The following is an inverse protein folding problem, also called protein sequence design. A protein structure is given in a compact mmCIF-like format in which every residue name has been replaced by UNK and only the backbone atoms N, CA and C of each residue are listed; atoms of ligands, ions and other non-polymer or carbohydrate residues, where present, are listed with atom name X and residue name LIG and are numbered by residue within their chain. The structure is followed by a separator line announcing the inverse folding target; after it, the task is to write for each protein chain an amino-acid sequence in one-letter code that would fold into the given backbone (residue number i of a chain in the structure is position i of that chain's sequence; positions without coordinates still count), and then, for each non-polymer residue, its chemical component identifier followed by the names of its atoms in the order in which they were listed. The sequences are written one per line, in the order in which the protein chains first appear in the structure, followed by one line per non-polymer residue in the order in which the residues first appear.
data_IF_849806296290
#
_entry.id   IF_849806296290
#
_cell.length_a   1.000
_cell.length_b   1.000
_cell.length_c   1.000
_cell.angle_alpha   90.00
_cell.angle_beta   90.00
_cell.angle_gamma   90.00
#
_symmetry.space_group_name_H-M   'P 1'
#
loop_
_entity.id
_entity.type
_entity.pdbx_description
1 polymer ?
#
# COMPACT_ATOMS: atom_id res chain seq x y z
N UNK A 1 9.26 12.81 0.57
CA UNK A 1 8.67 11.35 0.57
C UNK A 1 9.59 10.38 -0.13
N UNK A 2 9.01 9.62 0.20
CA UNK A 2 9.42 8.70 -0.21
C UNK A 2 9.19 7.59 -0.80
N UNK A 3 9.19 7.34 -2.46
CA UNK A 3 7.69 6.79 -3.17
C UNK A 3 6.76 7.60 -3.09
N UNK A 4 6.80 8.69 -3.86
CA UNK A 4 6.37 10.47 -3.71
C UNK A 4 4.07 9.96 -3.57
N UNK A 5 3.98 8.41 -3.17
CA UNK A 5 2.48 8.75 -2.65
C UNK A 5 2.82 8.28 -1.26
N UNK A 6 3.77 7.83 -0.79
CA UNK A 6 4.10 7.27 1.03
C UNK A 6 4.73 8.38 2.16
N UNK A 7 4.13 8.84 2.76
CA UNK A 7 3.73 10.09 3.60
C UNK A 7 4.83 9.29 5.05
N UNK A 8 6.26 9.27 4.56
CA UNK A 8 6.69 8.40 6.17
C UNK A 8 7.23 9.36 7.42
N UNK A 9 7.25 8.57 7.93
CA UNK A 9 7.50 9.12 9.34
C UNK A 9 8.95 9.09 9.48
N UNK A 10 9.73 9.64 10.44
CA UNK A 10 11.45 9.59 10.45
C UNK A 10 11.42 8.40 11.16
N UNK A 11 10.79 7.52 11.80
CA UNK A 11 11.20 6.29 12.21
C UNK A 11 11.28 5.21 10.91
N UNK A 12 10.06 5.53 10.01
CA UNK A 12 9.88 4.70 8.96
C UNK A 12 11.37 5.52 7.93
N UNK A 13 11.74 6.14 7.39
CA UNK A 13 12.59 6.78 6.63
C UNK A 13 14.50 5.95 7.19
N UNK A 14 14.12 6.08 8.82
CA UNK A 14 15.29 5.67 8.88
C UNK A 14 16.06 3.81 8.89
N UNK A 15 14.89 3.34 8.43
CA UNK A 15 14.94 1.71 8.42
C UNK A 15 14.96 1.61 7.45
N UNK A 16 15.20 2.17 5.96
CA UNK A 16 15.52 2.24 5.05
C UNK A 16 17.01 2.11 4.40
N UNK A 17 16.99 1.17 4.85
CA UNK A 17 18.94 0.42 4.11
C UNK A 17 19.25 -0.47 5.23
N UNK A 18 19.13 -1.34 5.40
CA UNK A 18 19.75 -2.79 5.98
C UNK A 18 19.82 -4.10 4.86
N UNK A 19 20.45 -4.92 4.38
CA UNK A 19 20.68 -5.62 3.53
C UNK A 19 20.38 -7.12 4.15
N UNK A 20 19.66 -7.93 3.68
CA UNK A 20 19.54 -9.15 4.66
C UNK A 20 18.66 -10.26 4.03
N UNK A 21 18.79 -11.18 3.46
CA UNK A 21 17.80 -11.85 2.66
C UNK A 21 16.56 -12.57 2.63
N UNK A 22 14.92 -12.01 2.89
CA UNK A 22 13.84 -12.71 3.59
C UNK A 22 12.78 -11.48 2.57
N UNK A 23 11.53 -12.22 2.20
CA UNK A 23 11.20 -11.96 1.63
C UNK A 23 9.50 -11.12 2.40
N UNK A 24 8.90 -9.57 1.85
CA UNK A 24 8.07 -8.88 2.65
C UNK A 24 7.16 -7.92 1.85
N UNK A 25 6.12 -8.15 2.42
CA UNK A 25 4.87 -6.91 1.65
C UNK A 25 4.15 -6.04 2.97
N UNK A 26 4.63 -6.40 3.77
CA UNK A 26 3.23 -5.74 4.65
C UNK A 26 3.87 -5.47 6.15
N UNK A 27 4.03 -3.99 6.56
CA UNK A 27 4.65 -3.62 7.98
C UNK A 27 4.49 -4.51 9.06
N UNK A 28 6.01 -4.97 9.76
CA UNK A 28 5.86 -6.31 10.39
C UNK A 28 5.82 -5.59 11.85
N UNK A 29 6.23 -4.94 11.98
CA UNK A 29 6.07 -4.17 13.57
C UNK A 29 4.65 -3.83 13.63
N UNK A 30 4.45 -4.31 15.08
CA UNK A 30 3.20 -4.85 14.93
C UNK A 30 2.48 -3.99 15.98
N UNK A 31 3.58 -2.72 16.28
CA UNK A 31 2.88 -1.28 17.48
C UNK A 31 2.71 -0.44 15.69
N UNK A 32 2.79 -0.82 14.76
CA UNK A 32 2.46 0.14 13.36
C UNK A 32 0.94 -0.83 12.85
N UNK A 33 0.88 -1.35 13.02
CA UNK A 33 -0.66 -2.36 12.88
C UNK A 33 -1.49 -1.60 13.73
N UNK A 34 -2.90 -1.78 12.57
CA UNK A 34 -3.76 -1.79 13.66
C UNK A 34 -4.32 -2.63 14.16
N UNK A 35 -4.53 -1.81 15.86
CA UNK A 35 -4.59 -3.24 17.33
C UNK A 35 -5.94 -3.23 17.18
N UNK A 36 -6.97 -3.16 16.29
CA UNK A 36 -8.08 -3.67 16.38
C UNK A 36 -8.56 -3.82 14.86
N UNK A 37 -9.53 -4.95 14.49
CA UNK A 37 -10.13 -5.17 12.92
C UNK A 37 -11.10 -3.65 12.68
N UNK A 38 -11.55 -3.37 13.66
CA UNK A 38 -12.32 -2.04 13.35
C UNK A 38 -11.58 -0.88 13.28
N UNK A 39 -11.94 -0.12 12.14
CA UNK A 39 -10.88 0.92 11.79
C UNK A 39 -12.08 1.87 11.22
N UNK A 40 -11.88 3.26 12.74
CA UNK A 40 -12.60 4.15 12.39
C UNK A 40 -11.84 4.94 11.23
N UNK A 41 -12.64 5.86 10.82
CA UNK A 41 -12.36 6.71 9.40
C UNK A 41 -13.44 8.21 9.69
N UNK A 42 -12.77 9.19 9.19
CA UNK A 42 -13.95 10.49 8.94
C UNK A 42 -13.40 11.38 7.19
N UNK A 43 -14.06 12.23 7.04
CA UNK A 43 -13.74 12.52 5.81
C UNK A 43 -13.78 14.09 6.39
N UNK A 44 -12.71 14.92 6.16
CA UNK A 44 -12.22 16.22 6.15
C UNK A 44 -13.29 17.35 5.18
N UNK A 45 -13.65 16.91 3.92
CA UNK A 45 -14.75 17.85 3.12
C UNK A 45 -16.18 17.13 2.74
N UNK A 46 -16.85 17.99 2.75
CA UNK A 46 -18.45 17.30 2.60
C UNK A 46 -18.54 17.48 0.96
N UNK A 47 -18.56 16.30 0.55
CA UNK A 47 -18.00 16.20 -1.34
C UNK A 47 -19.26 14.62 -1.30
N UNK A 48 -20.30 14.30 -1.47
CA UNK A 48 -20.49 12.94 -1.65
C UNK A 48 -20.60 12.17 -2.36
N UNK A 49 -20.29 12.73 -3.87
CA UNK A 49 -19.65 11.34 -4.86
C UNK A 49 -18.51 10.99 -4.54
N UNK A 50 -17.46 11.81 -4.23
CA UNK A 50 -16.40 11.59 -3.35
C UNK A 50 -16.23 10.67 -2.50
N UNK A 51 -16.85 11.38 -1.17
CA UNK A 51 -17.16 10.28 -0.41
C UNK A 51 -17.72 9.28 -0.82
N UNK A 52 -19.04 9.08 -1.43
CA UNK A 52 -18.88 7.32 -2.18
C UNK A 52 -18.43 6.62 -2.85
N UNK A 53 -17.65 7.16 -3.01
CA UNK A 53 -16.27 6.33 -4.07
C UNK A 53 -15.48 5.44 -3.00
N UNK A 54 -15.19 6.60 -1.80
CA UNK A 54 -14.10 5.95 -0.93
C UNK A 54 -14.86 4.65 -0.09
N UNK A 55 -16.30 5.18 0.29
CA UNK A 55 -16.94 4.11 0.80
C UNK A 55 -17.07 2.93 0.53
N UNK A 56 -16.87 3.13 -0.81
CA UNK A 56 -17.32 1.67 -1.92
C UNK A 56 -15.86 0.87 -1.65
N UNK A 57 -15.02 1.53 -1.77
CA UNK A 57 -13.69 0.53 -1.88
C UNK A 57 -13.30 0.24 -0.22
N UNK A 58 -13.70 0.95 0.65
CA UNK A 58 -13.55 0.71 2.44
C UNK A 58 -14.83 -0.95 2.43
N UNK A 59 -15.73 -0.70 1.65
CA UNK A 59 -16.88 -1.54 1.90
C UNK A 59 -16.18 -3.19 1.05
N UNK A 60 -15.38 -2.89 0.21
CA UNK A 60 -14.91 -3.86 -0.66
C UNK A 60 -14.15 -4.60 0.26
N UNK A 61 -12.88 -3.56 0.52
CA UNK A 61 -11.95 -4.36 1.83
C UNK A 61 -12.74 -5.10 3.00
N UNK A 62 -13.94 -4.49 3.47
CA UNK A 62 -14.28 -5.16 4.34
C UNK A 62 -15.18 -6.83 4.11
N UNK A 63 -15.52 -6.71 2.72
CA UNK A 63 -15.94 -7.99 2.30
C UNK A 63 -15.05 -8.85 1.90
N UNK A 64 -13.78 -8.56 1.87
CA UNK A 64 -12.71 -9.35 1.66
C UNK A 64 -11.52 -9.75 2.13
N UNK A 65 -12.02 -8.78 3.80
CA UNK A 65 -11.27 -9.03 5.15
C UNK A 65 -11.60 -9.01 6.45
N UNK A 66 -10.96 -9.46 7.26
CA UNK A 66 -12.36 -9.01 8.75
C UNK A 66 -11.62 -7.77 8.99
N UNK A 67 -11.48 -6.36 8.14
CA UNK A 67 -11.49 -5.28 8.57
C UNK A 67 -12.63 -4.86 8.36
N UNK A 68 -12.87 -3.39 9.34
CA UNK A 68 -14.42 -3.04 9.40
C UNK A 68 -14.29 -1.67 8.93
N UNK A 69 -13.97 -0.76 8.61
CA UNK A 69 -14.06 0.12 8.22
C UNK A 69 -15.87 1.36 8.73
N UNK A 70 -15.33 2.04 9.64
CA UNK A 70 -16.73 2.44 10.47
C UNK A 70 -16.22 4.06 10.60
N UNK A 71 -17.73 4.64 9.77
CA UNK A 71 -17.78 6.06 9.24
C UNK A 71 -17.70 7.00 11.03
N UNK A 72 -17.05 7.72 11.06
CA UNK A 72 -17.15 8.70 12.96
C UNK A 72 -17.33 7.69 13.59
N UNK A 73 -16.71 6.37 13.62
CA UNK A 73 -16.51 5.64 15.08
C UNK A 73 -15.75 6.29 16.15
N UNK A 74 -16.23 6.11 17.50
CA UNK A 74 -15.20 6.45 18.40
C UNK A 74 -13.75 5.72 18.18
N UNK A 75 -12.93 6.55 18.86
CA UNK A 75 -11.13 6.01 18.55
C UNK A 75 -10.11 7.51 19.03
N UNK A 76 -9.11 6.86 19.35
CA UNK A 76 -7.94 7.72 19.14
C UNK A 76 -7.34 8.03 17.63
N UNK A 77 -6.87 6.59 17.45
CA UNK A 77 -6.79 6.36 16.18
C UNK A 77 -7.87 6.18 15.29
N UNK A 78 -7.34 7.36 14.00
CA UNK A 78 -8.66 7.02 12.81
C UNK A 78 -7.98 7.61 11.44
N UNK A 79 -8.43 7.33 10.63
CA UNK A 79 -8.10 7.53 9.35
C UNK A 79 -8.97 8.90 9.11
N UNK A 80 -8.09 9.79 8.43
CA UNK A 80 -8.72 11.57 7.79
C UNK A 80 -8.95 11.14 6.74
N UNK A 81 -9.71 11.48 5.57
CA UNK A 81 -9.68 11.14 3.84
C UNK A 81 -10.12 12.96 3.83
N UNK A 82 -8.54 13.42 3.10
CA UNK A 82 -9.15 14.56 2.77
C UNK A 82 -8.57 14.61 1.58
N UNK A 83 -9.41 16.19 0.57
CA UNK A 83 -9.17 16.33 -0.81
C UNK A 83 -8.65 17.47 -1.11
N UNK A 84 -6.90 17.06 -1.52
CA UNK A 84 -6.20 17.91 -1.58
C UNK A 84 -5.35 18.00 -2.63
N UNK A 85 -3.97 18.03 -2.81
CA UNK A 85 -3.08 17.76 -3.90
C UNK A 85 -2.57 16.61 -3.84
N UNK A 86 -2.68 15.73 -4.80
CA UNK A 86 -2.28 14.62 -4.88
C UNK A 86 -2.64 13.02 -4.52
N UNK A 87 -1.91 12.48 -4.69
CA UNK A 87 -2.70 10.64 -3.73
C UNK A 87 -1.30 10.11 -2.82
N UNK A 88 -1.98 10.09 -1.31
CA UNK A 88 -0.79 9.70 -0.48
C UNK A 88 -1.64 9.10 0.60
N UNK A 89 -0.48 8.39 1.15
CA UNK A 89 -1.09 7.78 2.46
C UNK A 89 -0.18 7.39 3.32
N UNK A 90 0.10 7.27 4.77
CA UNK A 90 1.23 6.60 5.82
C UNK A 90 0.82 4.94 5.61
N UNK A 91 2.33 4.12 5.73
CA UNK A 91 2.48 2.86 6.08
C UNK A 91 1.90 2.49 7.16
N UNK A 92 1.12 2.14 7.55
CA UNK A 92 0.38 1.52 8.36
C UNK A 92 -0.28 2.60 9.74
N UNK A 93 -0.44 1.86 11.09
CA UNK A 93 -0.86 2.70 12.03
C UNK A 93 0.07 3.71 12.69
N UNK A 94 -0.19 5.28 12.12
CA UNK A 94 0.93 6.01 12.81
C UNK A 94 0.75 6.15 14.33
N UNK A 95 -0.77 6.28 15.14
CA UNK A 95 -1.15 6.71 15.95
C UNK A 95 -2.05 8.31 16.30
N UNK A 96 -3.10 8.06 16.24
CA UNK A 96 -3.77 9.87 16.30
C UNK A 96 -4.25 9.96 15.11
N UNK A 97 -5.17 10.96 14.76
CA UNK A 97 -5.42 11.36 13.26
C UNK A 97 -4.48 11.10 12.39
N UNK A 98 -4.66 10.29 11.40
CA UNK A 98 -3.64 10.03 10.43
C UNK A 98 -4.50 10.46 8.85
N UNK A 99 -3.77 11.07 8.15
CA UNK A 99 -4.69 11.81 7.04
C UNK A 99 -4.25 10.71 5.77
N UNK A 100 -5.36 10.47 4.56
CA UNK A 100 -5.37 9.55 3.24
C UNK A 100 -5.50 10.76 2.31
N UNK A 101 -5.03 11.16 1.29
CA UNK A 101 -5.30 12.10 -0.01
C UNK A 101 -6.06 11.43 -1.06
N UNK A 102 -6.78 11.71 -0.65
CA UNK A 102 -7.60 11.31 -1.99
C UNK A 102 -8.37 12.55 -2.59
N UNK A 103 -6.82 13.32 -3.78
CA UNK A 103 -7.36 14.58 -3.92
C UNK A 103 -7.70 14.56 -5.56
N UNK A 104 -7.82 15.21 -6.42
CA UNK A 104 -8.28 15.58 -7.62
C UNK A 104 -7.76 14.63 -8.54
N UNK A 105 -8.39 13.59 -8.88
CA UNK A 105 -7.98 12.84 -10.50
C UNK A 105 -7.72 11.49 -9.67
N UNK A 106 -7.85 10.90 -8.03
CA UNK A 106 -7.08 10.10 -7.60
C UNK A 106 -8.76 9.20 -7.12
N UNK A 107 -9.86 9.54 -7.57
CA UNK A 107 -10.86 9.30 -7.38
C UNK A 107 -11.37 7.16 -7.33
N UNK A 108 -10.56 7.19 -8.74
CA UNK A 108 -10.84 5.92 -9.21
C UNK A 108 -10.47 5.12 -8.22
N UNK A 109 -10.87 3.52 -8.13
CA UNK A 109 -11.46 2.30 -7.04
C UNK A 109 -9.55 1.99 -6.88
N UNK A 110 -8.83 1.66 -7.94
CA UNK A 110 -7.43 1.18 -7.93
C UNK A 110 -6.59 2.19 -7.21
N UNK A 111 -6.85 3.87 -7.04
CA UNK A 111 -6.01 4.55 -6.56
C UNK A 111 -7.02 4.68 -5.15
N UNK A 112 -8.27 4.54 -4.99
CA UNK A 112 -8.52 4.49 -3.40
C UNK A 112 -7.62 3.02 -2.93
N UNK A 113 -7.99 2.28 -3.70
CA UNK A 113 -7.48 0.80 -3.21
C UNK A 113 -5.89 0.90 -2.54
N UNK A 114 -5.26 1.34 -3.16
CA UNK A 114 -3.76 1.94 -3.07
C UNK A 114 -3.54 2.20 -1.62
N UNK A 115 -4.02 3.73 -1.63
CA UNK A 115 -3.58 4.53 -0.60
C UNK A 115 -4.08 4.02 0.71
N UNK A 116 -5.46 3.12 0.44
CA UNK A 116 -6.17 2.39 1.98
C UNK A 116 -5.38 1.27 2.05
N UNK A 117 -4.66 0.59 1.28
CA UNK A 117 -3.62 -0.49 1.41
C UNK A 117 -1.88 0.18 2.25
N UNK A 118 -1.44 0.94 1.58
CA UNK A 118 -0.69 1.52 2.24
C UNK A 118 -1.23 1.75 3.98
N UNK A 119 -2.60 2.40 3.95
CA UNK A 119 -2.80 2.74 5.63
C UNK A 119 -2.78 1.91 6.51
N UNK A 120 -2.89 0.43 5.82
CA UNK A 120 -3.56 -0.66 6.53
C UNK A 120 -1.75 -1.70 6.63
N UNK A 121 -0.65 -1.02 6.31
CA UNK A 121 0.78 -1.46 6.77
C UNK A 121 0.89 -2.41 5.00
N UNK A 122 0.36 -2.21 4.15
CA UNK A 122 1.29 -2.51 2.85
C UNK A 122 2.07 -1.39 1.98
N UNK A 123 3.29 -2.18 1.92
CA UNK A 123 4.53 -1.58 1.12
C UNK A 123 3.86 -1.57 -0.63
N UNK A 124 5.29 -0.70 -1.17
CA UNK A 124 4.81 -1.61 -2.70
C UNK A 124 5.39 -3.06 -2.95
N UNK A 125 5.29 -3.42 -3.55
CA UNK A 125 5.39 -4.74 -4.50
C UNK A 125 6.75 -4.76 -5.04
N UNK A 126 7.09 -3.63 -5.77
CA UNK A 126 8.34 -3.52 -6.24
C UNK A 126 9.59 -3.55 -5.15
N UNK A 127 9.04 -2.74 -4.33
CA UNK A 127 10.24 -2.70 -3.54
C UNK A 127 10.58 -4.39 -2.38
N UNK A 128 9.76 -4.88 -2.79
CA UNK A 128 9.76 -6.16 -2.73
C UNK A 128 11.83 -6.61 -2.24
N UNK A 129 11.67 -7.31 -1.33
CA UNK A 129 13.38 -7.61 -0.90
C UNK A 129 14.24 -8.45 -2.00
N UNK A 130 13.19 -9.35 -3.21
CA UNK A 130 13.36 -10.38 -4.16
C UNK A 130 12.87 -9.91 -5.43
N UNK A 131 12.48 -8.68 -5.74
CA UNK A 131 12.49 -8.25 -6.64
C UNK A 131 12.55 -8.11 -7.45
N UNK A 132 14.27 -8.60 -7.64
CA UNK A 132 15.16 -8.78 -8.61
C UNK A 132 15.27 -10.36 -9.51
N UNK A 133 13.92 -11.04 -8.62
CA UNK A 133 14.09 -12.29 -9.20
C UNK A 133 12.63 -12.29 -10.37
N UNK A 134 12.22 -11.33 -10.46
CA UNK A 134 10.57 -10.71 -11.41
C UNK A 134 10.39 -9.61 -11.91
N UNK A 135 11.29 -8.41 -11.58
CA UNK A 135 11.46 -7.50 -12.40
C UNK A 135 12.99 -7.16 -12.36
N UNK A 136 13.30 -6.41 -13.63
CA UNK A 136 14.65 -5.49 -13.52
C UNK A 136 14.07 -3.82 -13.67
N UNK A 137 14.83 -3.40 -12.39
CA UNK A 137 14.91 -1.64 -12.52
C UNK A 137 16.19 -1.30 -13.12
N UNK A 138 15.46 0.18 -14.10
CA UNK A 138 16.39 0.91 -15.04
C UNK A 138 16.21 1.96 -14.39
N UNK A 139 17.26 2.33 -13.42
CA UNK A 139 17.34 3.80 -13.40
C UNK A 139 18.08 4.53 -13.69
N UNK A 140 18.45 4.57 -14.75
CA UNK A 140 19.21 5.42 -15.82
C UNK A 140 17.83 5.67 -16.80
N UNK A 141 16.47 5.26 -16.99
CA UNK A 141 15.55 5.62 -17.72
C UNK A 141 14.91 6.64 -16.51
N UNK A 142 14.96 7.11 -14.89
CA UNK A 142 14.28 7.78 -14.06
C UNK A 142 14.66 8.92 -14.14
N UNK A 143 14.03 9.75 -14.24
CA UNK A 143 14.05 11.20 -13.60
C UNK A 143 14.79 11.33 -12.56
N UNK A 144 16.56 12.32 -12.73
CA UNK A 144 17.10 12.25 -11.93
C UNK A 144 16.69 13.04 -10.48
N UNK A 145 16.82 12.06 -9.69
CA UNK A 145 16.74 12.44 -8.17
C UNK A 145 15.72 11.72 -8.02
N UNK A 146 14.76 10.83 -8.62
CA UNK A 146 13.93 9.98 -8.03
C UNK A 146 14.58 8.44 -7.78
N UNK A 147 15.62 7.63 -7.93
CA UNK A 147 16.31 6.73 -7.76
C UNK A 147 15.88 6.02 -6.91
N UNK A 148 15.86 6.63 -5.56
CA UNK A 148 15.27 6.14 -4.24
C UNK A 148 13.48 5.66 -4.29
N UNK A 149 13.38 5.69 -5.68
CA UNK A 149 12.05 5.37 -5.43
C UNK A 149 11.77 3.92 -5.56
N UNK A 150 13.22 3.48 -6.01
CA UNK A 150 13.00 1.95 -6.65
C UNK A 150 13.74 1.36 -5.07
N UNK A 151 14.31 1.83 -3.89
CA UNK A 151 14.69 0.83 -2.94
C UNK A 151 14.25 -0.14 -2.33
N UNK A 152 14.66 -1.20 -2.31
CA UNK A 152 14.26 -2.12 -1.58
C UNK A 152 14.20 -2.32 -0.27
N UNK A 153 12.93 -2.33 0.65
CA UNK A 153 12.64 -3.11 1.98
C UNK A 153 14.08 -3.94 2.92
N UNK A 154 14.07 -3.11 3.91
CA UNK A 154 15.73 -3.42 4.99
C UNK A 154 14.75 -5.35 5.51
N UNK A 155 15.65 -6.01 5.62
CA UNK A 155 15.44 -7.41 6.10
C UNK A 155 14.69 -7.45 7.17
N UNK A 156 14.56 -6.48 7.89
CA UNK A 156 13.85 -6.84 9.52
C UNK A 156 12.54 -5.81 9.48
N UNK A 157 11.60 -5.68 8.99
CA UNK A 157 10.82 -4.63 8.95
C UNK A 157 9.19 -5.34 8.37
N UNK A 158 9.32 -5.84 8.00
CA UNK A 158 7.81 -6.46 6.83
C UNK A 158 8.09 -8.72 6.66
N UNK A 159 6.68 -8.65 6.41
CA UNK A 159 6.50 -9.97 6.47
C UNK A 159 5.38 -9.69 5.07
N UNK A 160 5.71 -11.32 4.11
CA UNK A 160 4.96 -11.60 3.04
C UNK A 160 4.04 -12.94 3.27
N UNK A 161 4.34 -13.69 4.38
CA UNK A 161 3.84 -14.74 4.69
C UNK A 161 3.99 -15.65 3.90
N UNK A 162 5.52 -15.96 3.10
CA UNK A 162 5.23 -16.92 2.16
C UNK A 162 4.64 -17.06 0.70
N UNK A 163 3.85 -15.78 0.71
CA UNK A 163 3.17 -15.43 -0.57
C UNK A 163 4.05 -14.91 -1.75
N UNK A 164 3.47 -15.56 -2.72
CA UNK A 164 4.20 -15.51 -4.21
C UNK A 164 4.41 -13.66 -4.41
N UNK A 165 5.30 -13.31 -5.33
CA UNK A 165 5.37 -11.73 -6.13
C UNK A 165 4.01 -12.07 -6.94
N UNK A 166 3.35 -10.44 -6.65
CA UNK A 166 2.31 -10.24 -7.31
C UNK A 166 2.30 -8.89 -8.54
N UNK A 167 2.21 -9.25 -9.88
CA UNK A 167 2.63 -8.48 -10.73
C UNK A 167 1.45 -7.67 -10.73
N UNK A 168 0.17 -8.53 -10.50
CA UNK A 168 -1.13 -7.68 -10.60
C UNK A 168 -1.56 -6.81 -9.23
N UNK A 169 -0.86 -6.70 -8.46
CA UNK A 169 -1.23 -5.97 -7.33
C UNK A 169 -1.11 -4.92 -7.07
N UNK A 170 -2.15 -3.85 -6.61
CA UNK A 170 -2.35 -2.61 -6.75
C UNK A 170 -1.28 -1.81 -6.44
N UNK A 171 -0.45 -2.49 -5.56
CA UNK A 171 0.85 -1.52 -4.75
C UNK A 171 1.75 -1.95 -5.41
N UNK A 172 1.86 -2.90 -6.92
CA UNK A 172 3.09 -2.42 -8.21
C UNK A 172 3.10 -1.29 -8.76
N UNK A 173 3.85 -1.12 -8.79
CA UNK A 173 4.40 0.28 -9.95
C UNK A 173 4.17 -0.33 -11.54
N UNK A 174 3.93 0.62 -12.16
CA UNK A 174 3.67 0.34 -13.86
C UNK A 174 5.13 0.33 -14.33
N UNK A 175 5.15 0.29 -15.60
CA UNK A 175 6.32 0.34 -16.25
C UNK A 175 7.37 1.59 -16.89
N UNK A 176 6.24 2.54 -16.09
CA UNK A 176 6.40 3.72 -16.74
C UNK A 176 6.94 4.84 -15.44
N UNK A 177 6.29 4.23 -14.17
CA UNK A 177 6.89 4.71 -13.08
C UNK A 177 7.81 5.54 -13.14
N UNK A 178 8.09 7.07 -12.53
CA UNK A 178 9.05 7.79 -12.86
C UNK A 178 9.89 8.07 -14.00
N UNK A 179 9.21 7.48 -15.32
CA UNK A 179 9.81 7.54 -16.15
C UNK A 179 10.50 8.95 -16.67
N UNK A 180 11.62 9.30 -17.54
CA UNK A 180 11.98 10.53 -18.60
C UNK A 180 11.05 11.03 -19.19
N UNK A 181 10.59 9.38 -20.10
CA UNK A 181 9.40 9.60 -20.68
C UNK A 181 8.81 8.77 -21.14
N UNK A 182 7.67 8.67 -21.85
CA UNK A 182 6.62 7.53 -22.05
C UNK A 182 7.14 5.69 -22.61
N UNK A 183 8.71 6.20 -23.63
CA UNK A 183 9.29 5.00 -23.89
C UNK A 183 10.60 4.17 -23.12
N UNK A 184 10.68 5.12 -22.02
CA UNK A 184 11.77 4.54 -21.09
C UNK A 184 11.37 4.21 -20.34
N UNK A 185 11.16 2.57 -19.93
CA UNK A 185 10.71 1.94 -18.92
C UNK A 185 11.75 1.59 -17.94
N UNK A 186 11.31 2.00 -16.60
CA UNK A 186 11.91 1.84 -15.61
C UNK A 186 11.71 0.70 -14.84
N UNK A 187 10.09 0.09 -14.60
CA UNK A 187 9.76 -1.24 -14.60
C UNK A 187 9.54 -2.34 -15.44
N UNK A 188 10.68 -3.14 -15.86
CA UNK A 188 10.78 -4.28 -16.67
C UNK A 188 10.59 -5.80 -16.36
N UNK A 189 9.47 -6.40 -16.13
CA UNK A 189 8.98 -8.09 -15.76
C UNK A 189 10.37 -8.93 -16.48
N UNK A 190 10.77 -9.52 -15.43
CA UNK A 190 11.40 -10.56 -16.45
C UNK A 190 10.50 -11.68 -17.18
N UNK A 191 9.61 -11.49 -17.42
CA UNK A 191 8.45 -12.77 -17.88
C UNK A 191 7.93 -11.68 -18.70
N UNK A 192 8.19 -11.66 -20.05
CA UNK A 192 7.48 -11.03 -20.42
C UNK A 192 6.09 -10.62 -20.91
N UNK A 193 5.43 -11.82 -20.80
CA UNK A 193 3.26 -11.89 -20.26
C UNK A 193 3.26 -11.29 -19.36
N UNK A 194 3.97 -10.36 -18.32
CA UNK A 194 3.57 -9.98 -17.24
C UNK A 194 3.39 -8.20 -17.49
N UNK A 195 4.31 -7.95 -18.77
CA UNK A 195 4.44 -6.13 -18.76
C UNK A 195 3.28 -5.58 -18.92
N UNK A 196 1.64 -6.27 -19.29
CA UNK A 196 0.56 -5.59 -19.15
C UNK A 196 -0.15 -5.83 -18.03
N UNK A 197 0.56 -6.57 -17.09
CA UNK A 197 -0.07 -7.15 -15.27
C UNK A 197 0.54 -5.95 -14.54
N UNK A 198 1.80 -5.19 -14.81
CA UNK A 198 2.39 -4.84 -13.37
C UNK A 198 1.36 -2.96 -13.76
N UNK A 199 1.40 -2.39 -12.65
CA UNK A 199 0.80 -1.18 -12.48
C UNK A 199 -0.93 -0.97 -12.56
N UNK A 200 -1.60 -2.00 -12.27
CA UNK A 200 -2.76 -2.36 -11.88
C UNK A 200 -3.41 -1.13 -11.15
N UNK A 201 -3.93 -0.12 -11.80
CA UNK A 201 -5.17 0.52 -11.30
C UNK A 201 -6.62 0.51 -11.32
N UNK A 202 -6.85 -0.65 -11.34
CA UNK A 202 -8.36 -0.83 -11.38
C UNK A 202 -8.86 -1.43 -10.23
N UNK A 203 -8.49 -2.71 -8.78
CA UNK A 203 -8.22 -2.93 -7.83
C UNK A 203 -7.40 -3.46 -7.54
N UNK A 204 -7.64 -3.57 -5.56
CA UNK A 204 -6.47 -4.57 -5.07
C UNK A 204 -6.92 -6.12 -6.06
N UNK A 205 -5.89 -6.55 -5.52
CA UNK A 205 -6.04 -8.30 -6.27
C UNK A 205 -5.96 -8.64 -5.18
N UNK A 206 -6.37 -10.37 -5.07
CA UNK A 206 -6.66 -11.52 -4.37
C UNK A 206 -5.38 -11.29 -3.42
N UNK A 207 -4.09 -11.38 -3.97
CA UNK A 207 -3.32 -11.65 -2.91
C UNK A 207 -2.46 -10.07 -1.80
N UNK A 208 -3.43 -9.22 -2.61
CA UNK A 208 -3.44 -7.84 -1.64
C UNK A 208 -4.22 -8.27 -0.37
N UNK A 209 -5.62 -8.90 -0.96
CA UNK A 209 -6.71 -8.80 0.45
C UNK A 209 -5.69 -9.81 1.03
N UNK A 210 -5.48 -11.25 0.60
CA UNK A 210 -4.91 -12.63 1.46
C UNK A 210 -3.94 -11.92 2.76
N UNK A 211 -2.98 -11.05 2.09
CA UNK A 211 -1.72 -10.52 3.31
C UNK A 211 -2.47 -10.11 4.31
N UNK A 212 -3.43 -9.05 3.83
CA UNK A 212 -4.05 -8.30 5.07
C UNK A 212 -4.82 -9.13 5.54
N UNK A 213 -5.64 -10.31 5.75
CA UNK A 213 -5.89 -11.61 6.19
C UNK A 213 -5.23 -11.97 6.54
N UNK A 214 -3.63 -12.80 6.16
CA UNK A 214 -3.09 -12.94 6.94
C UNK A 214 -2.54 -12.12 8.48
N UNK A 215 -2.07 -11.07 8.21
CA UNK A 215 -1.54 -10.28 9.18
C UNK A 215 -2.62 -9.61 9.91
N UNK A 216 -3.90 -9.73 9.75
CA UNK A 216 -4.95 -9.20 10.99
C UNK A 216 -5.94 -10.04 11.61
N UNK A 217 -6.34 -10.76 10.46
CA UNK A 217 -7.40 -12.08 10.74
C UNK A 217 -7.27 -13.20 11.15
N UNK A 218 -5.69 -13.30 11.25
CA UNK A 218 -5.32 -15.14 11.73
C UNK A 218 -5.40 -15.21 13.52
N UNK A 219 -6.03 -14.25 14.29
CA UNK A 219 -6.23 -14.41 15.51
C UNK A 219 -7.49 -14.65 15.73
N UNK A 220 -8.43 -14.10 15.03
CA UNK A 220 -9.74 -14.87 15.04
C UNK A 220 -10.16 -16.19 14.96
N UNK A 221 -9.39 -16.98 14.30
CA UNK A 221 -9.50 -18.57 14.15
C UNK A 221 -9.09 -19.12 15.44
N UNK A 222 -8.23 -18.65 16.54
CA UNK A 222 -8.00 -19.19 17.82
C UNK A 222 -9.34 -18.52 18.87
N UNK A 223 -10.17 -17.46 18.65
CA UNK A 223 -11.27 -17.06 19.69
C UNK A 223 -12.17 -18.19 19.61
N UNK A 224 -12.24 -19.24 19.11
CA UNK A 224 -13.75 -20.68 18.96
C UNK A 224 -13.86 -21.41 19.63
N UNK A 225 -12.59 -21.96 20.07
CA UNK A 225 -12.03 -22.85 21.17
C UNK A 225 -11.68 -22.26 22.62
N UNK A 226 -12.76 -21.64 23.34
CA UNK A 226 -12.76 -22.02 24.75
C UNK A 226 -14.35 -22.08 25.28
#
# INVERSE_FOLDING_TARGET
MYEIDMALTVPQAARIANTGRRKRKIIANMTMRWQSTTIPYRFAVNDEPWQNDIRAVLNKFSRNTCLRFVENAPGYDYLIFNRGEGCYSSVGRLGGAQEVSIGYGCETEGIISHEVGHSLGLWHEQARPERDRYVTINTENAVEGTEGQFDKMSSTDSEDFGLPYDYGSVMHYSSIAFAKNSMSKTVVPLQPHYEHTIGNRVEASFLDFKILNMAYCSSMLYGIIH
#
